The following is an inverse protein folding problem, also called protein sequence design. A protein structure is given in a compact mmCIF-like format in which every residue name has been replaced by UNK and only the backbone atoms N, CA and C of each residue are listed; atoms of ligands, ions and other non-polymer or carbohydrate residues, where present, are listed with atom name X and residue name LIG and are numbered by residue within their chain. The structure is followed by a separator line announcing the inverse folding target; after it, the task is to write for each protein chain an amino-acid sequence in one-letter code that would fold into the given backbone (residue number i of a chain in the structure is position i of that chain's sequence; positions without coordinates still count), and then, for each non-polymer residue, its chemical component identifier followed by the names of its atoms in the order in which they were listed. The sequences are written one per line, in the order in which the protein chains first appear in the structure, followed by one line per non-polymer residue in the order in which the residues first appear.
data_IF_577111511903
#
_entry.id   IF_577111511903
#
_cell.length_a   1.000
_cell.length_b   1.000
_cell.length_c   1.000
_cell.angle_alpha   90.00
_cell.angle_beta   90.00
_cell.angle_gamma   90.00
#
_symmetry.space_group_name_H-M   'P 1'
#
loop_
_entity.id
_entity.type
_entity.pdbx_description
1 polymer ?
#
# COMPACT_ATOMS: atom_id res chain seq x y z
N UNK A 1 10.29 7.29 22.64
CA UNK A 1 9.89 6.82 21.42
C UNK A 1 8.45 6.55 21.23
N UNK A 2 8.16 7.57 20.04
CA UNK A 2 6.75 7.87 19.62
C UNK A 2 5.65 6.95 19.56
N UNK A 3 4.88 6.56 20.15
CA UNK A 3 4.18 5.31 19.97
C UNK A 3 3.52 5.69 18.54
N UNK A 4 3.51 4.76 17.59
CA UNK A 4 2.66 4.78 16.41
C UNK A 4 1.84 3.78 16.06
N UNK A 5 1.54 2.71 16.22
CA UNK A 5 0.27 2.38 16.85
C UNK A 5 -0.93 3.13 16.86
N UNK A 6 -1.86 2.83 15.63
CA UNK A 6 -3.47 3.38 15.75
C UNK A 6 -4.04 2.38 15.87
N UNK A 7 -5.20 2.63 16.97
CA UNK A 7 -6.30 1.33 16.87
C UNK A 7 -7.24 0.68 15.54
N UNK A 8 -6.88 1.93 14.45
CA UNK A 8 -7.77 1.21 13.40
C UNK A 8 -7.25 2.42 12.22
N UNK A 9 -7.48 1.90 10.72
CA UNK A 9 -7.27 2.81 9.50
C UNK A 9 -8.05 4.11 9.50
N UNK A 10 -9.05 4.07 10.53
CA UNK A 10 -9.83 5.45 10.74
C UNK A 10 -8.86 6.39 11.41
N UNK A 11 -8.35 5.91 12.52
CA UNK A 11 -7.84 6.70 13.18
C UNK A 11 -6.80 7.00 13.22
N UNK A 12 -5.47 6.44 12.62
CA UNK A 12 -4.50 6.61 11.78
C UNK A 12 -4.66 7.87 10.43
N UNK A 13 -5.54 7.51 9.96
CA UNK A 13 -5.80 8.49 9.07
C UNK A 13 -6.91 10.14 9.17
N UNK A 14 -7.05 9.58 10.86
CA UNK A 14 -7.82 11.40 10.90
C UNK A 14 -6.53 12.29 10.95
N UNK A 15 -7.13 13.79 10.51
CA UNK A 15 -6.58 14.57 10.49
C UNK A 15 -5.14 14.77 9.48
N UNK A 16 -5.41 13.57 8.52
CA UNK A 16 -4.16 13.55 7.51
C UNK A 16 -4.94 13.74 6.26
N UNK A 17 -6.20 13.12 5.85
CA UNK A 17 -6.83 13.38 4.66
C UNK A 17 -7.43 14.41 4.33
N UNK A 18 -6.85 14.74 2.79
CA UNK A 18 -7.37 16.16 2.08
C UNK A 18 -7.86 15.77 1.33
N UNK A 19 -8.49 16.42 0.07
CA UNK A 19 -8.50 16.56 -1.48
C UNK A 19 -7.20 16.77 -1.60
N UNK A 20 -6.92 15.87 -3.08
CA UNK A 20 -5.51 16.69 -4.07
C UNK A 20 -4.79 15.97 -3.20
N UNK A 21 -4.83 15.30 -2.63
CA UNK A 21 -3.61 14.41 -2.02
C UNK A 21 -3.08 13.16 -2.66
N UNK A 22 -1.52 13.29 -3.11
CA UNK A 22 -0.91 12.22 -3.15
C UNK A 22 -0.55 11.44 -2.47
N UNK A 23 -0.46 10.33 -2.77
CA UNK A 23 -0.89 8.92 -2.25
C UNK A 23 0.37 7.69 -2.68
N UNK A 24 1.37 7.55 -1.93
CA UNK A 24 2.52 6.55 -2.43
C UNK A 24 1.77 4.98 -1.90
N UNK A 25 1.11 4.02 -2.39
CA UNK A 25 0.61 2.76 -1.99
C UNK A 25 1.52 1.86 -2.76
N UNK A 26 1.96 0.82 -1.10
CA UNK A 26 2.64 -0.48 -1.78
C UNK A 26 1.59 -1.38 -2.26
N UNK A 27 2.34 -2.65 -2.57
CA UNK A 27 1.87 -3.14 -2.82
C UNK A 27 1.93 -4.15 -4.61
N UNK A 28 2.16 -5.49 -4.46
CA UNK A 28 1.84 -6.34 -6.46
C UNK A 28 1.02 -6.89 -6.43
N UNK A 29 0.00 -6.59 -7.46
CA UNK A 29 -1.20 -6.95 -8.00
C UNK A 29 -1.52 -7.01 -6.66
N UNK A 30 -2.34 -7.70 -6.01
CA UNK A 30 -3.06 -7.98 -4.94
C UNK A 30 -2.46 -8.55 -3.74
N UNK A 31 -1.10 -8.96 -3.64
CA UNK A 31 -0.25 -8.56 -2.53
C UNK A 31 0.23 -7.62 -2.00
N UNK A 32 0.35 -7.62 -0.72
CA UNK A 32 0.22 -7.00 0.32
C UNK A 32 -0.70 -5.16 0.35
N UNK A 33 -1.52 -5.26 -0.51
CA UNK A 33 -2.12 -3.69 -0.60
C UNK A 33 -2.30 -3.61 0.87
N UNK A 34 -2.76 -2.05 0.71
CA UNK A 34 -3.07 -1.99 2.11
C UNK A 34 -4.54 -1.78 2.08
N UNK A 35 -5.11 -2.78 2.40
CA UNK A 35 -6.67 -2.52 2.04
C UNK A 35 -7.56 -1.82 3.18
N UNK A 36 -6.90 -2.44 4.23
CA UNK A 36 -8.19 -1.41 5.35
C UNK A 36 -7.74 -0.09 5.50
N UNK A 37 -6.68 0.61 4.99
CA UNK A 37 -6.48 2.08 4.43
C UNK A 37 -7.27 2.47 3.40
N UNK A 38 -7.02 1.82 2.34
CA UNK A 38 -8.22 1.89 0.99
C UNK A 38 -9.13 2.17 1.31
N UNK A 39 -9.79 0.99 2.47
CA UNK A 39 -11.23 1.08 2.74
C UNK A 39 -11.43 2.11 3.42
N UNK A 40 -10.69 2.90 4.24
CA UNK A 40 -11.28 4.07 4.94
C UNK A 40 -10.59 5.27 4.33
N UNK A 41 -9.59 5.46 3.57
CA UNK A 41 -9.79 6.38 2.61
C UNK A 41 -10.78 6.40 1.98
N UNK A 42 -11.61 5.31 0.98
CA UNK A 42 -13.16 5.52 0.34
C UNK A 42 -14.37 5.69 1.24
N UNK A 43 -14.07 5.74 2.50
CA UNK A 43 -14.80 5.62 3.43
C UNK A 43 -14.67 7.32 4.21
N UNK A 44 -13.61 7.77 3.65
CA UNK A 44 -13.44 9.64 4.16
C UNK A 44 -14.31 10.33 3.51
N UNK A 45 -13.87 10.23 2.43
CA UNK A 45 -15.15 10.74 1.05
C UNK A 45 -14.29 11.88 0.32
N UNK A 46 -13.01 12.11 0.85
CA UNK A 46 -11.88 12.76 -0.03
C UNK A 46 -12.04 12.24 -1.37
N UNK A 47 -11.45 13.64 -2.44
CA UNK A 47 -11.46 13.79 -3.98
C UNK A 47 -10.24 13.97 -4.32
N UNK A 48 -9.88 13.90 -5.49
CA UNK A 48 -9.34 14.41 -6.24
C UNK A 48 -7.59 13.54 -5.96
N UNK A 49 -7.91 12.56 -5.52
CA UNK A 49 -6.70 11.86 -5.53
C UNK A 49 -5.53 11.36 -6.42
N UNK A 50 -4.34 11.32 -6.03
CA UNK A 50 -3.21 10.80 -7.24
C UNK A 50 -2.46 9.76 -6.47
N UNK A 51 -2.60 8.55 -6.95
CA UNK A 51 -2.01 7.45 -6.48
C UNK A 51 -0.62 7.20 -7.20
N UNK A 52 0.22 7.10 -6.81
CA UNK A 52 2.21 6.54 -6.72
C UNK A 52 1.51 4.89 -6.05
N UNK A 53 1.51 3.75 -7.31
CA UNK A 53 1.71 2.45 -6.89
C UNK A 53 2.40 1.85 -7.99
N UNK A 54 2.99 0.45 -7.59
CA UNK A 54 3.20 -0.25 -8.74
C UNK A 54 2.35 -0.81 -9.54
N UNK A 55 0.84 -1.00 -9.29
CA UNK A 55 -0.21 -1.67 -9.65
C UNK A 55 -1.29 -1.03 -9.51
N UNK A 56 -2.30 -1.03 -10.43
CA UNK A 56 -3.70 -0.76 -9.51
C UNK A 56 -4.57 -1.71 -9.09
N UNK A 57 -3.99 -2.62 -8.50
CA UNK A 57 -4.79 -3.77 -8.14
C UNK A 57 -5.39 -4.69 -9.55
N UNK A 58 -6.67 -5.16 -9.60
CA UNK A 58 -7.01 -6.47 -10.28
C UNK A 58 -7.80 -5.92 -11.54
N UNK A 59 -8.15 -4.91 -11.40
CA UNK A 59 -9.42 -3.93 -12.19
C UNK A 59 -8.78 -3.57 -13.24
N UNK A 60 -8.59 -3.26 -14.02
CA UNK A 60 -7.38 -2.58 -14.84
C UNK A 60 -7.76 -1.19 -15.45
N UNK A 61 -7.71 -0.35 -14.47
CA UNK A 61 -8.07 0.94 -13.91
C UNK A 61 -6.97 1.84 -13.11
N UNK A 62 -5.78 2.05 -14.33
CA UNK A 62 -4.73 3.33 -14.33
C UNK A 62 -5.13 4.38 -14.48
N UNK A 63 -4.83 5.67 -14.60
CA UNK A 63 -4.86 7.47 -14.28
C UNK A 63 -4.42 7.36 -16.19
N UNK A 64 -3.50 6.94 -16.97
CA UNK A 64 -2.89 6.71 -17.67
C UNK A 64 -2.28 5.82 -18.21
N UNK A 65 -2.41 5.23 -19.32
CA UNK A 65 -1.46 3.69 -19.83
C UNK A 65 -0.36 4.77 -21.01
N UNK A 66 1.02 4.39 -20.63
CA UNK A 66 2.11 5.39 -21.26
C UNK A 66 2.91 4.10 -21.95
N UNK A 67 3.75 3.93 -23.14
CA UNK A 67 4.13 3.00 -23.63
C UNK A 67 5.23 2.84 -23.29
N UNK A 68 6.12 1.32 -23.17
CA UNK A 68 7.47 0.96 -22.30
C UNK A 68 8.85 2.26 -22.56
N UNK A 69 8.97 2.71 -21.88
CA UNK A 69 10.35 3.74 -22.33
C UNK A 69 9.69 4.62 -22.36
N UNK A 70 8.43 5.43 -21.94
CA UNK A 70 8.01 6.81 -21.97
C UNK A 70 8.27 7.68 -20.53
N UNK A 71 8.63 6.84 -19.54
CA UNK A 71 8.99 7.21 -18.20
C UNK A 71 10.71 6.84 -18.42
N UNK A 72 11.05 8.26 -17.85
CA UNK A 72 12.66 8.18 -17.02
C UNK A 72 12.97 7.48 -16.12
N UNK A 73 13.54 6.33 -16.56
CA UNK A 73 13.77 5.43 -15.51
C UNK A 73 14.74 6.49 -14.43
N UNK A 74 15.47 7.12 -14.24
CA UNK A 74 15.91 8.14 -13.65
C UNK A 74 15.22 9.01 -12.53
N UNK A 75 14.08 9.34 -12.97
CA UNK A 75 12.58 10.07 -12.26
C UNK A 75 11.48 9.36 -12.33
N UNK A 76 12.01 7.78 -11.90
CA UNK A 76 10.98 7.32 -10.99
C UNK A 76 11.43 6.50 -9.95
N UNK A 77 11.10 7.25 -8.77
CA UNK A 77 11.81 7.50 -7.60
C UNK A 77 10.40 6.46 -7.20
N UNK A 78 10.81 5.25 -6.52
CA UNK A 78 10.19 4.99 -5.42
C UNK A 78 10.08 5.25 -3.95
N UNK A 79 8.81 5.65 -3.11
CA UNK A 79 8.52 6.21 -2.04
C UNK A 79 9.39 5.40 -1.30
N UNK A 80 10.81 6.28 -0.31
CA UNK A 80 11.29 4.99 0.61
C UNK A 80 10.48 5.26 1.51
N UNK A 81 10.13 4.22 2.05
CA UNK A 81 8.50 4.03 2.75
C UNK A 81 9.30 3.89 4.52
N UNK A 82 8.59 5.02 4.48
CA UNK A 82 8.82 5.64 6.05
C UNK A 82 7.79 5.53 6.88
N UNK A 83 7.96 4.40 7.76
CA UNK A 83 6.75 4.61 8.40
C UNK A 83 6.29 5.49 9.64
N UNK A 84 5.54 5.93 9.20
CA UNK A 84 5.05 7.51 10.45
C UNK A 84 3.99 6.37 11.19
N UNK A 85 2.76 5.65 10.86
CA UNK A 85 1.47 5.26 11.72
C UNK A 85 1.75 3.89 11.00
N UNK A 86 1.27 2.88 11.85
CA UNK A 86 1.03 1.45 11.78
C UNK A 86 -0.09 0.99 12.92
N UNK A 87 -1.22 -0.19 11.85
CA UNK A 87 -2.03 -0.28 12.06
C UNK A 87 -2.00 -1.78 12.21
N UNK A 88 -2.06 -2.34 13.41
CA UNK A 88 -2.24 -3.45 13.38
C UNK A 88 -2.86 -4.72 12.82
N UNK A 89 -2.29 -5.50 12.16
CA UNK A 89 -3.45 -6.35 10.96
C UNK A 89 -4.07 -7.15 11.44
N UNK A 90 -3.81 -8.00 12.70
CA UNK A 90 -4.51 -9.72 13.07
C UNK A 90 -5.54 -9.13 13.45
N UNK A 91 -7.02 -9.71 13.57
CA UNK A 91 -7.20 -11.44 12.13
C UNK A 91 -7.30 -10.90 10.77
N UNK A 92 -6.08 -11.55 9.93
CA UNK A 92 -6.71 -11.70 8.69
C UNK A 92 -6.67 -12.80 7.93
N UNK A 93 -7.92 -13.32 7.50
CA UNK A 93 -7.26 -14.72 6.08
C UNK A 93 -6.32 -13.81 4.53
N UNK A 94 -5.44 -13.65 4.94
CA UNK A 94 -3.99 -13.68 3.80
C UNK A 94 -4.17 -14.75 2.76
N UNK A 95 -5.19 -14.74 1.81
CA UNK A 95 -5.78 -15.60 0.66
C UNK A 95 -4.61 -16.04 -0.53
N UNK A 96 -3.23 -15.15 -0.19
CA UNK A 96 -2.33 -15.07 -1.25
C UNK A 96 -1.14 -15.06 -0.61
N UNK A 97 -0.51 -15.33 -0.08
CA UNK A 97 0.45 -14.81 0.95
C UNK A 97 1.02 -16.58 1.24
N UNK A 98 2.04 -16.91 0.23
CA UNK A 98 2.29 -18.25 0.46
C UNK A 98 3.47 -18.06 0.95
N UNK A 99 4.32 -18.89 1.81
CA UNK A 99 5.61 -19.03 2.80
C UNK A 99 6.35 -20.28 1.87
N UNK A 100 6.94 -19.78 1.02
CA UNK A 100 7.96 -20.81 0.68
C UNK A 100 9.23 -20.74 1.70
N UNK A 101 8.97 -22.01 2.82
CA UNK A 101 10.75 -21.93 3.55
C UNK A 101 11.42 -23.64 2.61
N UNK A 102 12.86 -23.35 2.67
CA UNK A 102 13.64 -24.71 2.00
C UNK A 102 13.17 -25.35 3.59
N UNK A 103 13.53 -26.64 3.10
CA UNK A 103 13.65 -27.74 4.02
C UNK A 103 15.13 -27.67 4.75
N UNK A 104 14.83 -27.57 6.08
CA UNK A 104 15.83 -27.20 7.00
C UNK A 104 17.27 -28.78 6.73
N UNK A 105 18.09 -28.47 6.14
CA UNK A 105 19.19 -30.20 6.59
C UNK A 105 18.79 -30.40 7.55
N UNK A 106 18.71 -31.56 7.69
CA UNK A 106 18.88 -32.33 9.15
C UNK A 106 20.16 -32.39 9.63
N UNK A 107 20.78 -31.48 10.38
CA UNK A 107 22.06 -31.47 10.94
C UNK A 107 22.03 -33.60 11.40
N UNK A 108 23.40 -34.05 11.00
CA UNK A 108 23.99 -35.19 11.81
C UNK A 108 24.80 -34.80 12.45
#
# INVERSE_FOLDING_TARGET
MMNKLYPSAEAALQGVLHDGMLIASGGFGLCGIPERLLKAIRTSGVKDLTFASNNAGIDNEVEEIVPAGSLDPDQIHLPGVYVQRMVVGAPYDKKIEFVTTRERESTR
#
